data_IF_030535858079
#
_entry.id   IF_030535858079
#
_cell.length_a   1.000
_cell.length_b   1.000
_cell.length_c   1.000
_cell.angle_alpha   90.00
_cell.angle_beta   90.00
_cell.angle_gamma   90.00
#
_symmetry.space_group_name_H-M   'P 1'
#
loop_
_entity.id
_entity.type
_entity.pdbx_description
1 polymer ?
#
# COMPACT_ATOMS: atom_id res chain seq x y z
N UNK A 1 18.12 29.50 -14.39
CA UNK A 1 16.29 28.78 -14.68
C UNK A 1 16.63 27.55 -15.19
N UNK A 2 17.61 27.03 -16.06
CA UNK A 2 17.99 25.88 -16.27
C UNK A 2 18.77 24.54 -14.96
N UNK A 3 19.29 25.21 -14.41
CA UNK A 3 19.70 24.53 -13.32
C UNK A 3 18.07 23.81 -12.36
N UNK A 4 17.44 24.45 -12.32
CA UNK A 4 16.28 24.19 -11.45
C UNK A 4 15.52 23.55 -12.57
N UNK A 5 15.30 22.97 -13.44
CA UNK A 5 14.65 22.37 -14.33
C UNK A 5 15.56 20.62 -14.40
N UNK A 6 17.18 20.65 -14.04
CA UNK A 6 18.06 19.18 -14.20
C UNK A 6 17.55 18.46 -13.02
N UNK A 7 17.23 19.14 -11.71
CA UNK A 7 17.13 18.76 -10.58
C UNK A 7 15.41 18.39 -10.29
N UNK A 8 14.74 18.95 -11.15
CA UNK A 8 13.31 18.56 -10.83
C UNK A 8 13.14 16.97 -11.52
N UNK A 9 12.39 16.43 -10.65
CA UNK A 9 11.85 14.46 -11.28
C UNK A 9 10.40 14.99 -12.75
N UNK A 10 10.04 16.22 -12.99
CA UNK A 10 9.30 16.47 -14.35
C UNK A 10 9.23 17.73 -14.37
N UNK A 11 9.65 18.35 -15.64
CA UNK A 11 9.00 20.07 -15.75
C UNK A 11 8.44 20.08 -17.03
N UNK A 12 7.51 20.93 -16.95
CA UNK A 12 6.43 21.29 -17.34
C UNK A 12 6.42 22.73 -17.28
N UNK A 13 6.61 23.10 -19.13
CA UNK A 13 6.97 24.72 -19.63
C UNK A 13 6.05 24.91 -20.68
N UNK A 14 4.93 26.10 -19.84
CA UNK A 14 4.10 26.94 -20.45
C UNK A 14 4.34 28.25 -21.45
N UNK A 15 4.17 28.01 -22.77
CA UNK A 15 4.38 28.85 -23.74
C UNK A 15 3.54 29.81 -24.02
N UNK A 16 3.52 31.04 -24.62
CA UNK A 16 2.35 31.65 -25.32
C UNK A 16 2.14 31.06 -27.01
N UNK A 17 1.88 31.61 -27.95
CA UNK A 17 1.27 30.95 -29.49
C UNK A 17 2.62 31.07 -29.97
N UNK A 18 3.03 30.16 -31.24
CA UNK A 18 4.01 30.14 -31.72
C UNK A 18 4.35 31.43 -32.34
N UNK A 19 3.25 32.06 -32.97
CA UNK A 19 3.52 33.78 -33.56
C UNK A 19 4.06 34.70 -32.83
N UNK A 20 4.13 33.73 -31.36
CA UNK A 20 4.26 35.28 -30.26
C UNK A 20 5.42 34.73 -29.73
N UNK A 21 5.90 33.83 -29.72
CA UNK A 21 7.27 32.81 -29.25
C UNK A 21 8.60 33.07 -29.46
N UNK A 22 9.72 33.59 -28.87
CA UNK A 22 10.63 33.88 -29.00
C UNK A 22 11.53 32.56 -29.74
N UNK A 23 12.31 32.40 -30.81
CA UNK A 23 13.06 31.79 -31.48
C UNK A 23 14.49 31.33 -30.43
N UNK A 24 14.75 32.23 -29.65
CA UNK A 24 16.13 31.79 -28.92
C UNK A 24 15.48 30.82 -27.29
N UNK A 25 14.33 31.14 -26.96
CA UNK A 25 13.67 30.15 -26.12
C UNK A 25 13.53 29.00 -26.80
N UNK A 26 13.19 28.58 -27.83
CA UNK A 26 12.52 27.29 -28.20
C UNK A 26 13.66 26.33 -28.98
N UNK A 27 14.66 26.85 -29.07
CA UNK A 27 16.21 26.41 -29.16
C UNK A 27 16.73 25.81 -28.22
N UNK A 28 16.74 26.81 -26.89
CA UNK A 28 17.00 25.97 -25.74
C UNK A 28 16.17 24.84 -24.97
N UNK A 29 14.78 25.24 -25.41
CA UNK A 29 13.38 24.62 -25.28
C UNK A 29 14.08 22.53 -26.02
N UNK A 30 14.83 22.59 -26.80
CA UNK A 30 14.82 21.60 -27.26
C UNK A 30 16.36 21.09 -26.47
N UNK A 31 15.64 19.62 -25.89
CA UNK A 31 16.62 18.53 -25.05
C UNK A 31 18.06 18.82 -24.71
N UNK A 32 18.34 19.79 -23.61
CA UNK A 32 19.61 19.44 -22.57
C UNK A 32 19.89 18.15 -22.29
N UNK A 33 20.87 17.45 -22.45
CA UNK A 33 21.70 16.48 -22.11
C UNK A 33 20.46 15.22 -21.89
N UNK A 34 19.66 14.90 -22.55
CA UNK A 34 18.53 13.67 -22.45
C UNK A 34 17.12 14.13 -21.95
N UNK A 35 17.17 15.43 -21.49
CA UNK A 35 15.68 15.68 -20.78
C UNK A 35 15.16 16.68 -22.02
N UNK A 36 13.48 15.98 -22.12
CA UNK A 36 12.83 16.64 -23.03
C UNK A 36 11.32 17.17 -22.21
N UNK A 37 11.35 18.75 -22.28
CA UNK A 37 10.06 19.27 -21.02
C UNK A 37 9.24 19.15 -22.25
N UNK A 38 8.06 18.95 -21.57
CA UNK A 38 6.37 19.33 -21.77
C UNK A 38 6.06 20.77 -22.33
N UNK A 39 5.41 20.65 -23.31
CA UNK A 39 4.89 22.17 -24.11
C UNK A 39 3.78 22.25 -23.63
N UNK A 40 3.26 23.33 -23.20
CA UNK A 40 1.83 23.42 -22.98
C UNK A 40 1.50 25.00 -24.04
N UNK A 41 0.73 25.51 -25.25
CA UNK A 41 0.68 26.47 -25.91
C UNK A 41 -0.60 27.26 -24.76
N UNK A 42 -0.56 28.04 -24.31
CA UNK A 42 -1.33 29.10 -24.05
C UNK A 42 -2.32 30.12 -25.35
N UNK A 43 -3.63 29.82 -25.40
CA UNK A 43 -4.16 31.02 -26.57
C UNK A 43 -3.85 32.23 -25.91
N UNK A 44 -3.66 32.87 -27.00
CA UNK A 44 -3.80 34.50 -26.78
C UNK A 44 -4.26 35.19 -26.09
N UNK A 45 -5.85 34.61 -25.82
CA UNK A 45 -7.01 35.62 -25.33
C UNK A 45 -6.88 35.07 -23.69
N UNK A 46 -5.86 34.08 -23.19
CA UNK A 46 -6.28 33.71 -21.91
C UNK A 46 -4.61 35.35 -20.78
N UNK A 47 -5.85 35.75 -19.85
CA UNK A 47 -4.56 37.02 -19.23
C UNK A 47 -3.56 35.68 -18.41
N UNK A 48 -2.36 36.48 -18.37
CA UNK A 48 -1.09 35.93 -17.81
C UNK A 48 -1.09 35.69 -16.22
N UNK A 49 -2.32 35.48 -15.51
CA UNK A 49 -2.04 34.97 -14.51
C UNK A 49 -3.15 33.82 -14.14
N UNK A 50 -3.94 33.40 -15.00
CA UNK A 50 -5.09 32.23 -14.72
C UNK A 50 -4.40 30.92 -15.12
N UNK A 51 -3.69 30.31 -14.09
CA UNK A 51 -3.35 28.29 -14.21
C UNK A 51 -4.62 27.59 -14.48
N UNK A 52 -6.16 28.60 -14.62
CA UNK A 52 -7.25 27.67 -13.99
C UNK A 52 -8.03 27.56 -15.17
N UNK A 53 -7.12 27.13 -16.95
CA UNK A 53 -7.73 26.52 -17.57
C UNK A 53 -6.46 25.37 -18.21
N UNK A 54 -6.61 24.63 -17.24
CA UNK A 54 -5.94 23.34 -17.57
C UNK A 54 -7.17 22.55 -17.24
N UNK A 55 -8.32 22.61 -17.46
CA UNK A 55 -10.00 22.30 -17.18
C UNK A 55 -10.42 21.37 -18.30
N UNK A 56 -9.71 21.15 -19.21
CA UNK A 56 -9.81 20.06 -20.13
C UNK A 56 -9.26 18.75 -19.36
N UNK A 57 -10.55 18.04 -19.41
CA UNK A 57 -10.57 16.50 -19.04
C UNK A 57 -9.58 15.83 -19.29
N UNK A 58 -9.19 15.87 -21.00
CA UNK A 58 -8.34 15.39 -21.20
C UNK A 58 -6.68 15.37 -21.05
N UNK A 59 -6.12 16.74 -20.68
CA UNK A 59 -4.92 17.51 -20.15
C UNK A 59 -4.63 16.62 -18.93
N UNK A 60 -5.72 17.09 -17.82
CA UNK A 60 -6.29 16.44 -16.22
C UNK A 60 -5.36 15.17 -16.48
N UNK A 61 -6.69 14.19 -17.26
CA UNK A 61 -6.42 12.72 -17.37
C UNK A 61 -5.47 12.45 -17.61
N UNK A 62 -4.34 13.11 -18.76
CA UNK A 62 -3.44 12.88 -19.21
C UNK A 62 -1.92 13.34 -18.14
N UNK A 63 -2.23 13.94 -17.58
CA UNK A 63 -0.98 13.82 -16.37
C UNK A 63 -1.37 13.57 -14.97
N UNK A 64 -2.60 13.03 -15.19
CA UNK A 64 -2.73 11.76 -14.19
C UNK A 64 -2.72 10.36 -14.52
N UNK A 65 -3.32 10.39 -15.66
CA UNK A 65 -3.16 8.51 -16.07
C UNK A 65 -1.92 8.57 -16.59
N UNK A 66 -0.53 9.33 -16.27
CA UNK A 66 0.92 9.04 -16.66
C UNK A 66 1.15 8.85 -15.48
N UNK A 67 1.15 9.42 -14.02
CA UNK A 67 1.11 9.37 -12.87
C UNK A 67 0.81 7.77 -12.43
N UNK A 68 -0.10 7.40 -12.99
CA UNK A 68 -0.70 5.90 -13.10
C UNK A 68 -0.05 4.94 -13.67
N UNK A 69 0.72 5.54 -14.42
CA UNK A 69 1.39 4.25 -15.29
C UNK A 69 2.57 3.66 -15.20
N UNK A 70 3.17 4.92 -13.90
CA UNK A 70 4.38 4.92 -13.83
C UNK A 70 4.11 4.34 -11.91
N UNK A 71 3.04 4.51 -11.55
CA UNK A 71 2.90 3.93 -9.57
C UNK A 71 2.95 2.48 -9.78
N UNK A 72 3.69 1.85 -9.10
CA UNK A 72 4.08 0.59 -8.62
C UNK A 72 2.95 0.40 -7.19
N UNK A 73 2.94 -1.29 -7.34
CA UNK A 73 2.30 -1.16 -5.98
C UNK A 73 3.61 -0.96 -4.93
N UNK A 74 3.12 0.16 -3.85
CA UNK A 74 3.96 0.01 -2.76
C UNK A 74 4.10 -1.34 -1.97
N UNK A 75 5.39 -1.72 -1.67
CA UNK A 75 5.40 -3.09 -1.13
C UNK A 75 6.61 -3.22 0.27
N UNK A 76 6.64 -3.46 1.15
CA UNK A 76 8.00 -3.59 2.06
C UNK A 76 7.91 -5.20 2.45
N UNK A 77 8.47 -6.07 2.41
CA UNK A 77 8.86 -7.06 2.14
C UNK A 77 10.06 -7.56 2.80
N UNK A 78 10.02 -9.13 3.29
CA UNK A 78 11.24 -9.79 4.18
C UNK A 78 11.83 -10.94 3.07
N UNK A 79 10.88 -11.10 2.11
CA UNK A 79 11.68 -12.42 0.90
C UNK A 79 12.86 -12.58 1.15
N UNK A 80 14.00 -11.83 1.19
CA UNK A 80 15.02 -11.98 1.49
C UNK A 80 16.10 -12.31 2.95
N UNK A 81 15.31 -12.14 3.79
CA UNK A 81 15.69 -12.14 5.15
C UNK A 81 15.77 -13.71 5.55
N UNK A 82 17.19 -13.94 6.17
CA UNK A 82 17.19 -15.03 7.13
C UNK A 82 16.28 -15.48 7.75
N UNK A 83 15.85 -14.51 8.77
CA UNK A 83 14.16 -14.64 9.12
C UNK A 83 13.21 -15.20 8.64
N UNK A 84 12.97 -14.58 7.42
CA UNK A 84 11.89 -15.20 6.35
C UNK A 84 12.31 -16.39 6.25
N UNK A 85 13.03 -17.08 5.83
CA UNK A 85 13.33 -18.44 5.34
C UNK A 85 12.91 -19.23 6.72
N UNK A 86 13.43 -19.22 7.71
CA UNK A 86 13.37 -19.72 9.12
C UNK A 86 11.54 -20.05 9.18
N UNK A 87 11.01 -18.43 9.41
CA UNK A 87 9.42 -18.46 9.63
C UNK A 87 8.60 -18.98 8.55
N UNK A 88 9.04 -18.97 7.55
CA UNK A 88 8.32 -19.39 6.62
C UNK A 88 8.05 -21.26 6.58
N UNK A 89 9.63 -21.56 6.87
CA UNK A 89 9.68 -22.95 7.27
C UNK A 89 8.44 -23.86 7.60
N UNK A 90 8.03 -23.66 8.51
CA UNK A 90 6.67 -24.35 9.16
C UNK A 90 5.57 -24.40 8.95
N UNK A 91 5.31 -23.13 8.18
CA UNK A 91 4.42 -22.77 7.37
C UNK A 91 4.48 -23.90 6.20
N UNK A 92 5.16 -24.20 5.73
CA UNK A 92 5.10 -25.00 4.50
C UNK A 92 5.31 -26.98 4.85
N UNK A 93 6.03 -26.88 5.75
CA UNK A 93 5.70 -28.50 6.15
C UNK A 93 4.51 -29.03 5.92
N UNK A 94 4.59 -30.21 5.41
CA UNK A 94 2.92 -30.94 5.15
C UNK A 94 2.88 -31.28 6.61
N UNK A 95 3.73 -32.09 7.06
CA UNK A 95 4.06 -32.77 8.66
C UNK A 95 2.86 -31.69 9.72
N UNK A 96 3.11 -30.49 9.65
CA UNK A 96 2.19 -29.41 10.49
C UNK A 96 1.34 -28.76 10.06
N UNK A 97 0.07 -28.90 11.20
CA UNK A 97 -0.98 -28.88 10.70
C UNK A 97 -1.80 -28.15 11.98
N UNK A 98 -3.15 -27.73 12.22
CA UNK A 98 -3.84 -27.37 13.03
C UNK A 98 -3.10 -26.30 14.02
N UNK A 99 -3.54 -26.96 15.50
CA UNK A 99 -2.65 -25.56 16.21
C UNK A 99 -1.50 -24.90 15.99
N UNK A 100 -0.15 -26.50 15.68
CA UNK A 100 1.14 -25.67 15.09
C UNK A 100 1.70 -25.03 14.14
N UNK A 101 0.60 -25.34 13.13
CA UNK A 101 0.07 -24.15 12.21
C UNK A 101 -0.22 -22.95 11.97
N UNK A 102 -1.22 -23.05 12.85
CA UNK A 102 -1.89 -21.34 13.60
C UNK A 102 -0.79 -20.83 14.30
N UNK A 103 -0.04 -21.54 15.19
CA UNK A 103 0.62 -21.25 16.50
C UNK A 103 2.16 -20.35 15.04
N UNK A 104 2.12 -21.23 13.78
CA UNK A 104 3.56 -20.44 13.45
C UNK A 104 2.69 -19.25 12.28
N UNK A 105 1.82 -19.43 11.92
CA UNK A 105 1.33 -18.46 11.13
C UNK A 105 1.10 -17.44 12.14
N UNK A 106 1.08 -16.85 13.36
CA UNK A 106 0.67 -16.09 14.67
C UNK A 106 1.93 -15.45 14.53
N UNK A 107 3.03 -16.49 14.54
CA UNK A 107 4.73 -15.55 15.32
C UNK A 107 4.89 -14.96 13.64
N UNK A 108 4.77 -15.40 12.60
CA UNK A 108 4.22 -14.56 11.19
C UNK A 108 3.58 -12.96 11.46
N UNK A 109 2.61 -13.11 11.85
CA UNK A 109 1.79 -12.08 12.00
C UNK A 109 2.51 -10.79 13.11
N UNK A 110 3.20 -11.70 14.43
CA UNK A 110 3.52 -10.39 15.31
C UNK A 110 5.17 -10.28 14.52
N UNK A 111 5.58 -10.77 13.60
CA UNK A 111 6.86 -10.57 13.11
C UNK A 111 7.00 -9.34 11.95
N UNK A 112 5.75 -9.54 11.23
CA UNK A 112 5.48 -8.34 10.52
C UNK A 112 5.18 -7.76 10.68
N UNK A 113 4.80 -7.56 12.31
CA UNK A 113 3.68 -6.25 13.23
C UNK A 113 4.83 -5.54 13.43
N UNK A 114 6.00 -6.31 13.98
CA UNK A 114 6.77 -4.96 14.63
C UNK A 114 8.16 -4.50 14.06
N UNK A 115 7.85 -5.02 12.74
CA UNK A 115 9.33 -4.85 12.07
C UNK A 115 8.81 -4.37 10.58
N UNK A 116 7.78 -4.52 10.53
CA UNK A 116 6.98 -3.89 8.66
C UNK A 116 5.64 -3.25 9.05
N UNK A 117 4.84 -3.59 9.64
CA UNK A 117 3.66 -2.43 9.98
C UNK A 117 3.74 -1.56 10.57
N UNK A 118 4.95 -1.06 11.74
CA UNK A 118 5.57 -0.05 12.34
C UNK A 118 6.35 0.85 11.76
N UNK A 119 6.83 0.35 10.50
CA UNK A 119 7.75 1.11 9.57
C UNK A 119 6.91 1.54 8.70
N UNK A 120 5.56 1.07 8.38
CA UNK A 120 4.55 1.24 7.30
C UNK A 120 3.56 2.72 7.89
N UNK A 121 3.28 2.32 8.80
CA UNK A 121 2.22 2.83 9.81
C UNK A 121 2.96 4.20 10.62
N UNK A 122 3.74 4.02 11.42
CA UNK A 122 5.00 4.81 12.62
C UNK A 122 4.49 4.24 13.40
N UNK A 123 5.15 4.99 14.40
CA UNK A 123 5.31 4.85 15.89
C UNK A 123 4.81 6.32 16.16
N UNK A 124 3.71 6.09 17.81
CA UNK A 124 3.90 7.12 18.35
C UNK A 124 4.13 7.08 20.20
N UNK A 125 5.23 7.99 20.57
CA UNK A 125 5.50 7.90 21.90
C UNK A 125 4.04 8.50 22.71
N UNK A 126 3.88 7.49 23.80
CA UNK A 126 2.76 8.08 24.97
C UNK A 126 3.24 7.91 26.17
N UNK A 127 2.82 8.55 27.10
CA UNK A 127 3.56 8.40 28.94
C UNK A 127 2.92 7.27 29.33
N UNK A 128 3.75 6.54 30.15
CA UNK A 128 3.61 5.77 31.14
C UNK A 128 4.32 5.67 31.86
N UNK A 129 3.43 5.15 32.83
CA UNK A 129 4.20 5.23 34.44
C UNK A 129 5.21 4.22 34.64
N UNK A 130 6.75 4.51 34.79
CA UNK A 130 7.89 3.64 34.85
C UNK A 130 7.96 3.12 36.49
N UNK A 131 8.51 2.16 36.61
CA UNK A 131 8.65 1.26 37.44
C UNK A 131 9.32 1.91 38.76
N UNK A 132 10.00 2.84 38.06
CA UNK A 132 10.51 3.72 39.46
C UNK A 132 9.75 4.78 40.01
N UNK A 133 8.62 4.93 39.50
CA UNK A 133 7.58 5.71 39.87
C UNK A 133 7.34 7.31 39.59
N UNK A 134 8.65 7.19 38.09
CA UNK A 134 8.18 8.38 37.26
C UNK A 134 7.73 8.29 36.14
N UNK A 135 7.08 9.17 35.13
CA UNK A 135 6.69 9.12 34.03
C UNK A 135 7.62 9.39 32.97
N UNK A 136 7.89 7.96 31.76
CA UNK A 136 8.74 8.08 31.17
C UNK A 136 7.78 7.65 29.61
N UNK A 137 8.65 7.70 28.63
CA UNK A 137 7.92 7.48 27.48
C UNK A 137 7.65 6.26 27.02
N UNK A 138 6.83 5.98 26.58
CA UNK A 138 6.82 4.35 25.84
C UNK A 138 6.21 4.47 24.60
N UNK A 139 5.87 3.14 23.87
CA UNK A 139 5.66 3.30 22.09
C UNK A 139 4.73 2.38 21.95
N UNK A 140 3.95 2.85 20.96
CA UNK A 140 2.96 2.00 20.40
C UNK A 140 2.57 2.17 19.01
N UNK A 141 1.48 1.94 17.95
CA UNK A 141 1.30 1.84 16.64
C UNK A 141 1.02 3.43 16.16
N UNK A 142 1.23 4.19 15.49
CA UNK A 142 0.51 5.34 15.48
C UNK A 142 -0.79 5.35 15.26
N UNK A 143 -0.98 6.11 16.09
CA UNK A 143 -3.05 6.11 16.24
C UNK A 143 -3.43 4.66 16.27
N UNK A 144 -3.17 3.67 16.88
CA UNK A 144 -3.15 2.36 17.51
C UNK A 144 -4.66 2.31 17.91
N UNK A 145 -5.13 3.09 18.82
CA UNK A 145 -6.94 3.26 19.01
C UNK A 145 -7.90 3.08 17.36
N UNK A 146 -7.17 3.72 16.97
CA UNK A 146 -7.72 3.81 15.47
C UNK A 146 -7.48 3.24 14.35
N UNK A 147 -6.81 2.07 14.66
CA UNK A 147 -6.78 1.37 14.02
C UNK A 147 -7.28 -0.16 14.04
N UNK A 148 -8.18 -0.59 12.48
CA UNK A 148 -8.62 -1.93 12.32
C UNK A 148 -7.72 -2.95 11.88
N UNK A 149 -7.94 -3.88 12.71
CA UNK A 149 -7.21 -5.17 12.05
C UNK A 149 -8.58 -6.29 11.19
N UNK A 150 -8.23 -6.39 10.15
CA UNK A 150 -9.35 -7.11 9.56
C UNK A 150 -8.95 -8.38 9.70
N UNK A 151 -8.92 -9.82 9.73
CA UNK A 151 -8.71 -10.80 9.25
C UNK A 151 -9.87 -11.10 8.01
N UNK A 152 -9.50 -11.65 7.19
CA UNK A 152 -9.40 -12.28 6.09
C UNK A 152 -9.96 -13.81 6.00
N UNK A 153 -11.31 -13.94 6.54
CA UNK A 153 -11.52 -15.40 7.00
C UNK A 153 -11.00 -16.26 5.63
N UNK A 154 -10.94 -18.06 5.86
CA UNK A 154 -10.17 -18.09 7.15
C UNK A 154 -8.72 -18.20 7.63
N UNK A 155 -8.05 -18.30 6.51
CA UNK A 155 -6.34 -18.66 6.71
C UNK A 155 -6.02 -17.42 7.44
N UNK A 156 -6.56 -16.05 7.17
CA UNK A 156 -5.97 -14.73 7.91
C UNK A 156 -5.80 -14.69 9.10
N UNK A 157 -6.73 -14.98 10.33
CA UNK A 157 -6.87 -15.16 11.51
C UNK A 157 -5.92 -15.08 11.71
N UNK A 158 -5.13 -16.63 12.03
CA UNK A 158 -3.92 -16.60 13.09
C UNK A 158 -2.86 -15.94 12.82
N UNK A 159 -2.54 -15.44 11.58
CA UNK A 159 -1.34 -14.03 11.20
C UNK A 159 -2.21 -12.71 12.15
N UNK A 160 -4.00 -12.39 11.96
CA UNK A 160 -4.11 -11.40 12.29
C UNK A 160 -4.32 -11.47 13.95
N UNK A 161 -4.20 -12.35 14.37
CA UNK A 161 -4.24 -12.79 15.69
C UNK A 161 -2.78 -11.95 16.62
N UNK A 162 -1.80 -12.66 15.40
CA UNK A 162 0.11 -12.64 15.70
C UNK A 162 0.03 -10.60 15.38
N UNK A 163 -0.33 -10.35 15.04
CA UNK A 163 -0.54 -8.74 14.51
C UNK A 163 -1.20 -7.67 15.94
N UNK A 164 -2.66 -8.73 16.18
CA UNK A 164 -2.86 -8.17 17.53
C UNK A 164 -2.16 -8.24 18.99
N UNK A 165 -1.44 -9.18 18.94
CA UNK A 165 -0.60 -9.13 19.96
C UNK A 165 0.47 -7.70 19.95
N UNK A 166 1.04 -7.95 18.52
CA UNK A 166 1.88 -6.55 18.70
C UNK A 166 1.10 -5.31 18.91
N UNK A 167 -0.30 -5.38 18.97
CA UNK A 167 -0.79 -4.04 18.77
C UNK A 167 -2.43 -3.98 19.46
N UNK A 168 -2.08 -4.08 21.04
CA UNK A 168 -3.55 -4.88 21.64
C UNK A 168 -4.05 -3.24 21.89
N UNK A 169 -4.46 -2.44 21.43
CA UNK A 169 -5.13 -1.31 21.64
C UNK A 169 -6.32 -1.27 19.92
N UNK A 170 -5.49 -2.11 18.98
CA UNK A 170 -6.24 -2.07 17.26
C UNK A 170 -7.69 -2.60 17.60
N UNK A 171 -8.41 -2.65 17.10
CA UNK A 171 -10.05 -3.04 16.79
C UNK A 171 -9.68 -4.70 16.15
N UNK A 172 -10.05 -5.28 16.53
CA UNK A 172 -10.06 -6.36 16.17
C UNK A 172 -11.55 -6.64 15.04
N UNK A 173 -11.27 -7.65 13.90
CA UNK A 173 -12.71 -7.77 12.76
C UNK A 173 -12.14 -8.94 12.09
N UNK A 174 -13.15 -10.28 12.27
CA UNK A 174 -13.05 -11.23 11.57
C UNK A 174 -13.66 -10.67 10.33
N UNK A 175 -13.36 -11.00 9.27
CA UNK A 175 -14.17 -10.53 8.29
C UNK A 175 -13.95 -11.82 6.94
N UNK A 176 -15.28 -12.59 6.86
CA UNK A 176 -15.61 -13.66 5.85
C UNK A 176 -15.89 -13.22 4.76
N UNK A 177 -17.00 -11.59 4.21
CA UNK A 177 -17.49 -11.36 3.40
C UNK A 177 -17.24 -9.60 3.48
N UNK A 178 -17.47 -9.03 2.09
CA UNK A 178 -16.96 -7.85 1.86
C UNK A 178 -17.98 -6.97 2.83
N UNK A 179 -19.60 -7.41 3.05
CA UNK A 179 -20.25 -6.57 3.76
C UNK A 179 -20.10 -6.36 5.94
N UNK A 180 -19.44 -7.62 5.96
CA UNK A 180 -18.62 -7.65 7.04
C UNK A 180 -18.06 -6.25 7.61
N UNK A 181 -17.12 -5.63 6.87
CA UNK A 181 -16.92 -4.19 7.07
C UNK A 181 -17.70 -3.43 6.55
N UNK A 182 -18.07 -2.65 7.26
CA UNK A 182 -19.41 -1.45 7.08
C UNK A 182 -19.10 -0.16 8.32
N UNK A 183 -19.86 0.88 7.52
CA UNK A 183 -19.79 2.24 8.16
C UNK A 183 -19.36 1.99 9.86
N UNK A 184 -19.99 1.54 10.44
CA UNK A 184 -19.70 1.53 11.85
C UNK A 184 -18.75 0.96 11.87
N UNK A 185 -17.64 0.10 11.56
CA UNK A 185 -16.98 -0.77 12.10
C UNK A 185 -15.56 0.01 11.08
N UNK A 186 -16.25 1.50 10.52
CA UNK A 186 -14.85 2.09 10.10
C UNK A 186 -14.85 3.60 10.93
N UNK A 187 -15.84 3.61 11.39
CA UNK A 187 -16.05 5.31 11.93
C UNK A 187 -14.60 5.43 13.05
N UNK A 188 -13.98 6.42 12.88
CA UNK A 188 -13.28 7.33 13.68
C UNK A 188 -11.38 6.36 13.25
N UNK A 189 -11.76 5.25 12.80
CA UNK A 189 -10.65 4.64 11.98
C UNK A 189 -10.25 5.35 11.07
N UNK A 190 -8.19 4.69 11.00
CA UNK A 190 -7.73 5.91 10.18
C UNK A 190 -6.52 4.94 9.17
N UNK A 191 -6.71 3.37 9.71
CA UNK A 191 -5.88 2.57 9.43
C UNK A 191 -6.52 1.17 9.49
N UNK A 192 -6.58 0.69 7.93
CA UNK A 192 -7.02 -0.68 7.74
C UNK A 192 -6.32 -1.49 7.64
N UNK A 193 -5.82 -2.91 8.53
CA UNK A 193 -4.81 -3.50 8.34
C UNK A 193 -5.69 -5.11 7.62
N UNK A 194 -5.83 -5.08 6.41
CA UNK A 194 -5.98 -6.52 5.95
C UNK A 194 -5.01 -7.73 6.01
N UNK A 195 -5.57 -8.84 6.47
CA UNK A 195 -4.88 -10.12 6.77
C UNK A 195 -5.20 -10.99 6.32
N UNK A 196 -4.01 -11.58 5.59
CA UNK A 196 -4.50 -12.94 5.02
C UNK A 196 -3.06 -13.39 4.51
N UNK A 197 -3.64 -14.98 5.15
CA UNK A 197 -2.34 -16.16 5.02
C UNK A 197 -1.41 -16.24 3.35
N UNK A 198 -2.18 -15.80 2.71
CA UNK A 198 -1.57 -16.46 0.90
C UNK A 198 -2.39 -15.41 0.12
N UNK A 199 -2.06 -14.31 -0.76
CA UNK A 199 -2.65 -13.33 -1.62
C UNK A 199 -2.37 -14.49 -3.10
N UNK A 200 -2.98 -14.95 -3.63
CA UNK A 200 -2.65 -15.19 -5.41
C UNK A 200 -3.14 -14.32 -5.90
N UNK A 201 -4.46 -14.79 -6.89
CA UNK A 201 -4.56 -13.24 -7.82
C UNK A 201 -4.64 -12.10 -7.69
N UNK A 202 -4.98 -11.83 -5.95
CA UNK A 202 -5.35 -10.37 -5.23
C UNK A 202 -6.36 -10.25 -5.78
N UNK A 203 -7.49 -11.00 -6.20
CA UNK A 203 -9.18 -10.71 -6.92
C UNK A 203 -9.71 -10.56 -4.82
N UNK A 204 -9.81 -11.26 -4.03
CA UNK A 204 -10.14 -10.56 -2.79
C UNK A 204 -9.89 -9.27 -2.37
N UNK A 205 -8.33 -9.09 -2.28
CA UNK A 205 -7.87 -8.19 -2.13
C UNK A 205 -8.12 -6.66 -2.74
N UNK A 206 -8.72 -6.74 -3.68
CA UNK A 206 -9.26 -5.97 -4.45
C UNK A 206 -10.51 -5.41 -4.50
N UNK A 207 -11.67 -6.49 -4.07
CA UNK A 207 -12.90 -6.60 -3.88
C UNK A 207 -13.00 -5.75 -2.26
N UNK A 208 -12.19 -6.34 -1.77
CA UNK A 208 -11.94 -5.19 0.02
C UNK A 208 -11.35 -4.14 0.18
N UNK A 209 -10.46 -3.44 -0.50
CA UNK A 209 -9.98 -2.30 -1.20
C UNK A 209 -11.03 -1.51 -1.87
N UNK A 210 -11.83 -2.28 -2.72
CA UNK A 210 -13.13 -1.37 -3.28
C UNK A 210 -13.93 -0.89 -2.49
N UNK A 211 -14.45 -1.65 -1.86
CA UNK A 211 -15.69 -1.95 -0.34
C UNK A 211 -15.00 -0.84 0.45
N UNK A 212 -14.39 -1.03 1.14
CA UNK A 212 -13.50 -0.01 1.96
C UNK A 212 -13.30 1.34 1.70
N UNK A 213 -12.97 1.41 0.34
CA UNK A 213 -13.25 2.87 -0.44
C UNK A 213 -14.19 3.33 -1.28
N UNK A 214 -15.26 2.30 -0.88
CA UNK A 214 -16.98 3.03 -1.13
C UNK A 214 -17.64 3.51 0.06
N UNK A 215 -17.04 3.38 1.31
CA UNK A 215 -16.97 3.67 2.66
C UNK A 215 -16.28 4.92 3.23
N UNK A 216 -14.76 4.50 3.18
CA UNK A 216 -14.18 5.70 3.70
C UNK A 216 -12.98 5.97 2.41
N UNK A 217 -13.22 7.00 1.73
CA UNK A 217 -12.67 7.45 0.40
C UNK A 217 -11.05 7.55 0.69
N UNK A 218 -10.53 7.88 2.22
CA UNK A 218 -8.92 8.51 2.37
C UNK A 218 -8.21 7.11 3.64
N UNK A 219 -9.31 6.16 3.83
CA UNK A 219 -8.63 5.64 5.10
C UNK A 219 -6.60 4.93 4.70
N UNK A 220 -6.14 4.81 5.39
CA UNK A 220 -4.65 4.01 4.92
C UNK A 220 -5.02 2.48 5.12
N UNK A 221 -4.76 1.86 4.14
CA UNK A 221 -5.09 0.11 4.13
C UNK A 221 -3.73 -0.21 3.85
N UNK A 222 -3.16 -1.03 4.48
CA UNK A 222 -2.26 -1.87 4.75
C UNK A 222 -2.58 -3.54 4.58
N UNK A 223 -1.78 -4.20 3.79
CA UNK A 223 -2.34 -5.69 3.53
C UNK A 223 -0.97 -6.38 3.99
N UNK A 224 -1.26 -7.07 4.98
CA UNK A 224 -0.47 -8.17 5.50
C UNK A 224 -0.57 -9.82 5.14
N UNK A 225 0.28 -10.09 4.95
CA UNK A 225 0.31 -11.65 4.42
C UNK A 225 1.69 -12.56 4.71
N UNK A 226 1.81 -13.58 4.64
CA UNK A 226 2.71 -14.82 4.67
C UNK A 226 3.01 -15.09 3.21
N UNK A 227 2.26 -15.03 2.30
CA UNK A 227 2.74 -15.08 1.10
C UNK A 227 1.72 -14.41 -0.44
N UNK A 228 2.59 -13.65 -1.11
CA UNK A 228 1.88 -12.99 -2.30
C UNK A 228 2.57 -13.59 -3.52
N UNK A 229 1.70 -13.93 -4.27
CA UNK A 229 2.53 -14.26 -5.82
C UNK A 229 2.97 -13.44 -6.69
N UNK A 230 4.55 -13.72 -7.04
CA UNK A 230 4.76 -12.74 -7.86
C UNK A 230 4.09 -12.03 -8.75
N UNK A 231 3.30 -12.97 -9.77
CA UNK A 231 2.53 -12.70 -11.15
C UNK A 231 1.28 -11.50 -10.40
N UNK A 232 0.61 -11.61 -9.23
CA UNK A 232 0.06 -10.34 -8.94
C UNK A 232 0.90 -8.89 -8.98
N UNK A 233 2.15 -8.61 -8.74
CA UNK A 233 2.97 -7.78 -8.76
C UNK A 233 3.21 -7.06 -10.47
N UNK A 234 3.43 -8.69 -11.03
CA UNK A 234 3.80 -8.53 -12.54
C UNK A 234 2.68 -7.82 -13.78
N UNK A 235 2.24 -6.71 -13.53
CA UNK A 235 1.47 -5.64 -14.22
C UNK A 235 -0.21 -6.84 -14.63
N UNK A 236 -0.73 -7.68 -13.31
CA UNK A 236 -1.43 -8.07 -13.49
C UNK A 236 -2.87 -7.26 -13.98
N UNK A 237 -3.81 -7.50 -14.27
CA UNK A 237 -5.32 -6.75 -14.60
C UNK A 237 -5.69 -6.12 -13.30
N UNK A 238 -5.27 -6.75 -12.12
CA UNK A 238 -5.10 -6.25 -10.60
C UNK A 238 -4.58 -5.30 -10.11
N UNK A 239 -3.25 -5.57 -10.54
CA UNK A 239 -2.33 -4.81 -10.06
C UNK A 239 -2.20 -3.40 -10.14
N UNK A 240 -3.06 -3.29 -11.83
CA UNK A 240 -2.97 -2.09 -12.69
C UNK A 240 -4.12 -1.35 -11.56
N UNK A 241 -5.19 -2.05 -11.20
CA UNK A 241 -6.59 -1.64 -10.50
C UNK A 241 -6.10 -1.17 -8.69
N UNK A 242 -4.84 -2.18 -8.44
CA UNK A 242 -4.63 -1.65 -6.49
C UNK A 242 -3.73 -0.09 -6.91
N UNK A 243 -2.72 -0.03 -7.97
CA UNK A 243 -1.97 0.97 -8.23
C UNK A 243 -2.82 2.03 -8.27
N UNK A 244 -4.46 2.45 -8.69
CA UNK A 244 -5.01 3.77 -8.61
C UNK A 244 -5.68 3.87 -7.15
N UNK A 245 -5.32 3.04 -6.45
CA UNK A 245 -5.64 3.39 -4.94
C UNK A 245 -4.28 4.15 -4.14
N UNK A 246 -4.75 5.30 -3.75
CA UNK A 246 -3.75 6.10 -2.98
C UNK A 246 -3.62 5.23 -1.75
N UNK A 247 -2.57 5.21 -0.68
CA UNK A 247 -2.13 4.90 0.77
C UNK A 247 -2.36 3.52 0.92
N UNK A 248 -2.12 2.31 -0.20
CA UNK A 248 -2.29 1.49 -0.05
C UNK A 248 -0.57 0.34 0.10
N UNK A 249 -0.55 -0.04 1.06
CA UNK A 249 0.61 -0.87 0.93
C UNK A 249 0.68 -2.11 1.51
N UNK A 250 1.37 -3.23 0.33
CA UNK A 250 1.25 -4.31 1.07
C UNK A 250 2.71 -4.78 1.47
N UNK A 251 2.04 -5.65 2.62
CA UNK A 251 3.64 -5.98 3.72
C UNK A 251 3.60 -7.88 3.72
N UNK A 252 4.12 -8.09 2.52
CA UNK A 252 4.37 -9.78 2.90
C UNK A 252 5.46 -10.30 3.22
N UNK A 253 5.59 -11.03 4.21
CA UNK A 253 6.75 -12.07 4.11
C UNK A 253 7.47 -12.59 3.19
N UNK A 254 6.86 -13.31 1.89
CA UNK A 254 7.60 -13.57 0.87
C UNK A 254 7.03 -13.44 -0.35
N UNK A 255 7.53 -12.53 -1.39
CA UNK A 255 6.64 -13.14 -2.67
C UNK A 255 7.28 -14.27 -3.32
N UNK A 256 6.46 -15.25 -4.04
CA UNK A 256 6.63 -16.40 -4.52
C UNK A 256 6.40 -16.08 -6.23
N UNK A 257 7.60 -16.85 -6.64
CA UNK A 257 7.31 -16.92 -7.88
C UNK A 257 6.48 -18.37 -8.24
N UNK A 258 6.15 -19.49 -7.65
CA UNK A 258 5.59 -20.24 -7.73
C UNK A 258 4.11 -20.02 -7.43
N UNK A 259 3.06 -20.48 -7.94
CA UNK A 259 1.31 -20.07 -8.00
C UNK A 259 0.83 -21.66 -7.92
N UNK A 260 0.61 -21.51 -6.31
CA UNK A 260 -0.30 -22.87 -6.61
C UNK A 260 -1.56 -22.32 -5.34
N UNK A 261 -2.82 -22.89 -5.89
CA UNK A 261 -3.56 -23.08 -5.35
C UNK A 261 -4.17 -24.47 -4.13
N UNK A 262 -3.91 -24.06 -3.37
CA UNK A 262 -4.37 -25.56 -2.43
C UNK A 262 -5.62 -26.17 -2.52
N UNK A 263 -6.01 -27.02 -2.63
CA UNK A 263 -7.19 -27.95 -2.51
C UNK A 263 -7.19 -28.81 -1.66
N UNK A 264 -8.75 -28.89 -0.84
CA UNK A 264 -8.71 -29.91 0.58
C UNK A 264 -6.90 -29.69 1.25
N UNK A 265 -6.66 -31.05 2.38
CA UNK A 265 -6.26 -30.91 2.71
C UNK A 265 -4.34 -30.19 2.89
N UNK A 266 -4.17 -29.21 1.63
CA UNK A 266 -3.17 -28.05 0.97
C UNK A 266 -3.23 -26.64 0.84
N UNK A 267 -4.68 -26.69 1.24
CA UNK A 267 -5.48 -25.43 1.68
C UNK A 267 -5.40 -24.49 2.83
N UNK A 268 -4.64 -23.32 2.94
CA UNK A 268 -4.02 -22.90 4.23
C UNK A 268 -5.26 -23.20 5.28
N UNK A 269 -6.15 -22.66 5.26
CA UNK A 269 -7.53 -22.15 5.56
C UNK A 269 -8.39 -23.51 6.24
N UNK A 270 -7.46 -25.32 5.24
CA UNK A 270 -8.14 -26.33 5.70
C UNK A 270 -7.17 -27.03 6.30
N UNK A 271 -5.78 -26.79 6.43
CA UNK A 271 -5.03 -27.08 7.18
C UNK A 271 -4.68 -27.02 8.57
#
# INVERSE_FOLDING_TARGET
MFNMMQEADEVIVVTGEQSTRSESMDKKLIGVDGFWPRRIALPHLAPPRVLAHLTGTSVIQSIFTRHNRLRRIDISHATEKATAKLLMTLMRDSAISGRRLRDAHEEVGRYLAVEYLTAVVGLESYPLQHVQGHITNGYRLFRETETLIVALMRGGEPMALGISQAFPSAMFLHARKLQDICDKSLEGMVTVILVDSVINTGNTILEFVRHIRTLHASIRIVVAAGVIQASLLQRSRVAQQLVAFEQLTFVPLRISENSYSGKGRTDTGAR
#
